data_IF_912920488318
#
_entry.id   IF_912920488318
#
_cell.length_a   1.000
_cell.length_b   1.000
_cell.length_c   1.000
_cell.angle_alpha   90.00
_cell.angle_beta   90.00
_cell.angle_gamma   90.00
#
_symmetry.space_group_name_H-M   'P 1'
#
loop_
_entity.id
_entity.type
_entity.pdbx_description
1 polymer ?
#
# COMPACT_ATOMS: atom_id res chain seq x y z
N UNK A 1 -29.07 24.75 -10.38
CA UNK A 1 -27.65 23.94 -10.32
C UNK A 1 -27.28 23.19 -9.01
N UNK A 2 -27.77 22.21 -9.41
CA UNK A 2 -27.73 21.48 -7.63
C UNK A 2 -26.89 21.64 -6.90
N UNK A 3 -26.35 22.28 -6.09
CA UNK A 3 -25.25 22.08 -5.09
C UNK A 3 -24.90 20.73 -4.14
N UNK A 4 -23.89 19.79 -4.78
CA UNK A 4 -23.83 18.34 -3.99
C UNK A 4 -23.23 18.89 -2.76
N UNK A 5 -24.30 18.56 -1.69
CA UNK A 5 -23.46 18.80 -0.09
C UNK A 5 -22.22 17.46 -0.31
N UNK A 6 -21.44 18.65 0.20
CA UNK A 6 -20.24 17.24 0.48
C UNK A 6 -20.36 17.04 1.80
N UNK A 7 -20.55 15.73 2.29
CA UNK A 7 -20.74 15.02 3.88
C UNK A 7 -19.42 14.43 4.01
N UNK A 8 -18.59 15.48 4.28
CA UNK A 8 -17.22 14.90 4.95
C UNK A 8 -17.08 14.80 6.23
N UNK A 9 -16.82 12.90 6.18
CA UNK A 9 -16.77 12.35 7.51
C UNK A 9 -15.22 13.11 8.21
N UNK A 10 -15.84 13.84 9.33
CA UNK A 10 -14.09 14.45 9.75
C UNK A 10 -13.50 13.68 10.47
N UNK A 11 -14.47 12.44 11.33
CA UNK A 11 -13.78 11.56 11.94
C UNK A 11 -13.02 10.67 11.56
N UNK A 12 -13.38 10.10 10.48
CA UNK A 12 -12.85 8.89 9.83
C UNK A 12 -11.53 9.84 9.45
N UNK A 13 -11.43 11.14 8.64
CA UNK A 13 -10.00 11.77 8.38
C UNK A 13 -9.10 11.90 9.53
N UNK A 14 -9.82 12.34 10.70
CA UNK A 14 -8.96 12.17 12.02
C UNK A 14 -8.49 11.11 11.82
N UNK A 15 -9.05 10.15 12.01
CA UNK A 15 -8.17 8.54 12.42
C UNK A 15 -7.17 7.97 11.05
N UNK A 16 -7.64 8.53 9.76
CA UNK A 16 -6.70 8.18 9.07
C UNK A 16 -5.62 9.06 9.28
N UNK A 17 -5.64 9.83 9.11
CA UNK A 17 -4.43 11.30 9.48
C UNK A 17 -3.38 10.82 10.83
N UNK A 18 -4.11 10.50 11.94
CA UNK A 18 -3.49 10.04 12.85
C UNK A 18 -2.97 8.39 12.81
N UNK A 19 -3.92 7.50 12.08
CA UNK A 19 -3.22 6.24 12.06
C UNK A 19 -1.66 6.30 10.88
N UNK A 20 -1.91 6.82 10.09
CA UNK A 20 -0.72 7.26 8.92
C UNK A 20 0.31 7.72 9.84
N UNK A 21 0.13 8.60 10.47
CA UNK A 21 1.47 9.52 11.31
C UNK A 21 1.75 8.38 12.17
N UNK A 22 1.56 7.59 13.07
CA UNK A 22 1.72 6.90 13.94
C UNK A 22 2.96 5.46 12.79
N UNK A 23 2.28 4.96 12.30
CA UNK A 23 2.74 4.10 11.50
C UNK A 23 4.04 4.73 10.08
N UNK A 24 3.82 5.95 10.06
CA UNK A 24 5.20 6.95 9.08
C UNK A 24 6.41 6.81 10.47
N UNK A 25 6.04 7.69 11.40
CA UNK A 25 6.60 7.62 12.48
C UNK A 25 7.67 6.39 12.68
N UNK A 26 6.86 5.03 13.07
CA UNK A 26 7.22 3.71 13.07
C UNK A 26 8.16 3.24 11.98
N UNK A 27 7.79 3.48 11.33
CA UNK A 27 8.34 2.60 9.87
C UNK A 27 9.66 3.40 9.42
N UNK A 28 10.02 4.98 9.80
CA UNK A 28 10.68 6.23 9.18
C UNK A 28 11.93 5.27 10.63
N UNK A 29 11.44 5.20 11.92
CA UNK A 29 12.18 5.02 12.78
C UNK A 29 13.13 3.62 12.69
N UNK A 30 12.61 2.55 11.92
CA UNK A 30 12.84 1.05 11.80
C UNK A 30 13.64 1.18 10.42
N UNK A 31 13.45 2.03 9.63
CA UNK A 31 14.32 2.01 8.40
C UNK A 31 15.72 2.96 8.74
N UNK A 32 15.43 3.78 9.43
CA UNK A 32 17.08 4.88 9.89
C UNK A 32 18.13 3.94 10.61
N UNK A 33 17.34 3.44 11.68
CA UNK A 33 18.50 2.40 12.26
C UNK A 33 18.79 1.51 11.52
N UNK A 34 17.99 0.90 10.28
CA UNK A 34 18.36 -0.29 9.89
C UNK A 34 19.90 0.43 8.87
N UNK A 35 19.55 1.44 8.47
CA UNK A 35 20.15 1.96 7.69
C UNK A 35 21.96 2.76 8.01
N UNK A 36 21.61 3.33 9.30
CA UNK A 36 22.90 3.68 9.65
C UNK A 36 23.40 2.62 10.29
N UNK A 37 23.24 1.48 10.75
CA UNK A 37 23.93 0.35 10.70
C UNK A 37 24.71 -0.55 9.46
N UNK A 38 23.64 -0.02 8.71
CA UNK A 38 24.17 -1.20 7.39
C UNK A 38 25.47 -0.58 6.70
N UNK A 39 26.43 -1.12 5.63
CA UNK A 39 27.27 -1.42 4.50
C UNK A 39 26.94 -0.64 3.47
N UNK A 40 27.08 0.23 2.83
CA UNK A 40 26.84 0.81 1.35
C UNK A 40 26.19 0.01 0.43
N UNK A 41 27.07 -1.20 0.31
CA UNK A 41 26.50 -1.89 -0.85
C UNK A 41 24.63 -2.37 0.03
N UNK A 42 25.03 -2.75 1.82
CA UNK A 42 23.37 -2.70 2.02
C UNK A 42 22.68 -2.35 2.30
N UNK A 43 22.95 -1.37 2.34
CA UNK A 43 21.76 0.06 2.11
C UNK A 43 20.93 -0.11 0.73
N UNK A 44 21.61 -0.50 -0.53
CA UNK A 44 21.40 0.00 -1.59
C UNK A 44 19.82 -1.51 -1.87
N UNK A 45 20.24 -2.50 -1.26
CA UNK A 45 19.25 -3.72 -1.03
C UNK A 45 17.95 -3.22 -0.27
N UNK A 46 18.54 -2.55 1.20
CA UNK A 46 17.49 -1.79 1.94
C UNK A 46 16.60 -0.96 0.80
N UNK A 47 17.07 -0.27 -0.13
CA UNK A 47 16.25 0.91 -0.59
C UNK A 47 15.52 -0.12 -1.46
N UNK A 48 16.07 -0.57 -2.15
CA UNK A 48 15.26 -1.58 -3.48
C UNK A 48 14.28 -2.35 -2.72
N UNK A 49 14.48 -2.67 -1.23
CA UNK A 49 13.32 -3.69 -0.40
C UNK A 49 11.83 -2.72 -0.29
N UNK A 50 12.47 -1.55 -0.07
CA UNK A 50 11.32 -0.45 0.57
C UNK A 50 10.48 -0.37 -1.16
N UNK A 51 11.79 0.19 -1.86
CA UNK A 51 10.61 0.55 -3.21
C UNK A 51 10.08 -0.78 -3.96
N UNK A 52 10.41 -1.81 -4.11
CA UNK A 52 10.06 -2.66 -4.08
C UNK A 52 8.45 -3.43 -3.43
N UNK A 53 8.12 -3.14 -1.95
CA UNK A 53 7.59 -3.12 -1.10
C UNK A 53 6.38 -2.05 -1.64
N UNK A 54 6.89 -1.09 -1.71
CA UNK A 54 5.80 0.44 -2.35
C UNK A 54 4.74 -0.59 -3.80
N UNK A 55 5.72 -0.74 -4.37
CA UNK A 55 5.15 -1.68 -5.95
C UNK A 55 4.31 -2.61 -5.37
N UNK A 56 4.80 -3.73 -4.91
CA UNK A 56 3.93 -4.84 -4.39
C UNK A 56 2.63 -4.80 -3.73
N UNK A 57 2.41 -3.27 -2.84
CA UNK A 57 1.28 -3.04 -2.37
C UNK A 57 0.35 -2.06 -3.24
N UNK A 58 1.23 -1.44 -4.14
CA UNK A 58 0.40 -0.83 -5.68
C UNK A 58 -0.61 -1.91 -6.52
N UNK A 59 0.14 -3.23 -6.34
CA UNK A 59 -0.64 -3.68 -7.19
C UNK A 59 -1.76 -4.58 -7.02
N UNK A 60 -1.96 -4.67 -4.95
CA UNK A 60 -2.51 -5.23 -4.17
C UNK A 60 -3.59 -3.99 -4.31
N UNK A 61 -3.32 -2.74 -4.21
CA UNK A 61 -4.24 -1.62 -4.42
C UNK A 61 -5.12 -1.46 -5.42
N UNK A 62 -4.55 -1.67 -6.75
CA UNK A 62 -5.25 -1.88 -7.91
C UNK A 62 -6.15 -3.04 -8.71
N UNK A 63 -5.59 -4.39 -7.91
CA UNK A 63 -6.23 -5.46 -8.55
C UNK A 63 -6.95 -5.39 -7.28
N UNK A 64 -7.31 -4.70 -6.08
CA UNK A 64 -8.74 -4.75 -5.61
C UNK A 64 -9.57 -3.89 -6.04
N UNK A 65 -9.56 -2.35 -6.54
CA UNK A 65 -10.32 -1.85 -7.09
C UNK A 65 -10.50 -1.93 -8.61
N UNK A 66 -9.72 -2.68 -9.30
CA UNK A 66 -10.44 -3.24 -10.31
C UNK A 66 -11.21 -4.55 -10.26
N UNK A 67 -11.26 -5.23 -9.63
CA UNK A 67 -11.66 -6.19 -9.23
C UNK A 67 -12.51 -6.83 -9.33
N UNK A 68 -13.65 -7.63 -9.63
CA UNK A 68 -15.28 -8.30 -9.41
C UNK A 68 -15.47 -9.23 -8.47
N UNK A 69 -16.51 -8.99 -8.04
CA UNK A 69 -17.40 -9.78 -6.58
C UNK A 69 -17.48 -11.33 -7.30
N UNK A 70 -18.28 -11.02 -8.34
CA UNK A 70 -18.94 -12.77 -8.99
C UNK A 70 -18.35 -13.77 -8.78
N UNK A 71 -16.98 -13.90 -9.11
CA UNK A 71 -15.94 -14.91 -9.08
C UNK A 71 -16.16 -15.59 -7.70
N UNK A 72 -15.75 -14.80 -6.31
CA UNK A 72 -15.71 -15.21 -5.39
C UNK A 72 -16.89 -15.45 -4.27
N UNK A 73 -17.77 -14.74 -5.32
CA UNK A 73 -19.43 -15.67 -4.62
C UNK A 73 -19.69 -17.03 -4.83
N UNK A 74 -19.24 -17.25 -6.17
CA UNK A 74 -19.22 -19.40 -6.29
C UNK A 74 -18.03 -20.40 -5.65
N UNK A 75 -16.79 -19.03 -5.27
CA UNK A 75 -16.00 -19.82 -4.86
C UNK A 75 -16.49 -20.03 -2.84
N UNK A 76 -17.00 -18.64 -2.59
CA UNK A 76 -17.19 -18.97 -0.95
C UNK A 76 -18.42 -19.86 -0.84
N UNK A 77 -19.51 -20.00 -1.81
CA UNK A 77 -20.45 -21.69 -1.93
C UNK A 77 -19.96 -22.59 -1.75
N UNK A 78 -18.72 -22.68 -2.41
CA UNK A 78 -17.80 -24.16 -2.57
C UNK A 78 -16.85 -24.11 -1.09
N UNK A 79 -17.23 -23.33 0.34
CA UNK A 79 -16.49 -23.27 0.93
C UNK A 79 -14.76 -23.11 1.10
N UNK A 80 -14.20 -22.13 -0.21
CA UNK A 80 -12.84 -22.54 -0.66
C UNK A 80 -12.42 -21.07 0.13
N UNK A 81 -11.12 -21.50 0.87
CA UNK A 81 -10.85 -20.37 2.35
C UNK A 81 -10.17 -19.47 1.71
N UNK A 82 -10.42 -18.31 2.33
CA UNK A 82 -9.83 -16.60 1.78
C UNK A 82 -11.48 -16.17 0.86
N UNK A 83 -11.95 -16.80 0.21
CA UNK A 83 -13.13 -16.27 -0.53
C UNK A 83 -13.53 -15.37 -0.37
N UNK A 84 -14.28 -16.03 1.22
CA UNK A 84 -15.26 -14.43 1.41
C UNK A 84 -14.18 -13.19 2.00
N UNK A 85 -13.28 -13.23 2.63
CA UNK A 85 -12.46 -12.29 3.01
C UNK A 85 -11.75 -11.53 1.85
N UNK A 86 -11.85 -12.52 0.29
CA UNK A 86 -11.45 -11.84 -1.21
C UNK A 86 -12.83 -11.06 -1.01
N UNK A 87 -14.20 -11.30 -1.04
CA UNK A 87 -15.32 -10.19 -1.16
C UNK A 87 -15.20 -9.11 0.02
N UNK A 88 -14.56 -9.67 0.99
CA UNK A 88 -14.67 -8.12 1.89
C UNK A 88 -13.95 -7.45 1.65
N UNK A 89 -12.50 -7.66 0.36
CA UNK A 89 -11.10 -6.35 0.26
C UNK A 89 -12.06 -5.96 -0.25
N UNK A 90 -13.00 -6.36 -1.64
CA UNK A 90 -13.46 -5.88 -2.98
C UNK A 90 -14.70 -4.86 -2.11
N UNK A 91 -15.39 -5.42 -1.34
CA UNK A 91 -16.84 -3.99 -0.67
C UNK A 91 -15.74 -3.36 -0.03
N UNK A 92 -14.85 -3.17 0.48
CA UNK A 92 -14.31 -2.29 1.36
C UNK A 92 -12.62 -1.68 0.27
N UNK A 93 -12.99 -1.81 -1.06
CA UNK A 93 -12.01 -1.24 -1.87
C UNK A 93 -11.54 0.21 -2.11
N UNK A 94 -12.73 1.16 -1.50
CA UNK A 94 -11.64 2.38 -1.30
C UNK A 94 -10.73 2.39 -0.19
N UNK A 95 -11.02 1.71 0.92
CA UNK A 95 -10.68 1.72 2.36
C UNK A 95 -9.27 0.93 2.37
N UNK A 96 -9.26 -0.13 1.32
CA UNK A 96 -8.29 -0.74 0.91
C UNK A 96 -7.05 0.21 -0.13
N UNK A 97 -7.55 0.35 -1.05
CA UNK A 97 -6.99 1.50 -1.65
C UNK A 97 -6.50 2.53 -1.22
N UNK A 98 -6.74 2.93 -0.26
CA UNK A 98 -6.19 4.13 0.17
C UNK A 98 -5.04 3.99 1.50
N UNK A 99 -5.26 2.56 1.98
CA UNK A 99 -4.20 2.19 2.78
C UNK A 99 -3.04 1.78 1.74
N UNK A 100 -3.11 1.00 0.55
CA UNK A 100 -2.48 0.80 -0.22
C UNK A 100 -1.38 2.05 -0.79
N UNK A 101 -2.55 2.66 -1.49
CA UNK A 101 -1.68 3.75 -2.44
C UNK A 101 -1.25 4.95 -1.18
N UNK A 102 -1.95 5.37 -0.34
CA UNK A 102 -1.67 6.50 0.55
C UNK A 102 -0.73 6.47 1.50
N UNK A 103 -1.20 5.09 2.37
CA UNK A 103 -0.71 4.96 3.08
C UNK A 103 0.91 4.14 3.11
N UNK A 104 0.58 3.22 2.37
CA UNK A 104 2.17 2.19 2.21
C UNK A 104 2.88 2.52 0.82
N UNK A 105 2.19 3.17 -0.02
CA UNK A 105 2.86 3.70 -1.17
C UNK A 105 3.66 4.98 -1.32
N UNK A 106 2.90 5.92 -0.24
CA UNK A 106 3.21 7.23 -0.07
C UNK A 106 4.52 7.19 0.71
N UNK A 107 4.16 6.50 1.81
CA UNK A 107 5.28 6.62 3.11
C UNK A 107 6.23 5.79 2.59
N UNK A 108 6.36 4.88 1.73
CA UNK A 108 7.41 4.02 0.88
C UNK A 108 8.36 4.64 0.17
N UNK A 109 7.64 5.55 -0.72
CA UNK A 109 8.19 6.95 -1.36
C UNK A 109 9.15 7.83 -0.76
N UNK A 110 8.57 8.17 0.38
CA UNK A 110 9.31 9.51 0.96
C UNK A 110 10.65 8.64 1.59
N UNK A 111 10.51 7.44 2.68
CA UNK A 111 11.24 6.91 3.41
C UNK A 111 12.36 6.50 2.41
N UNK A 112 12.09 5.79 0.96
CA UNK A 112 13.00 5.81 -0.05
C UNK A 112 13.87 6.31 0.02
N UNK A 113 13.34 7.66 -0.67
CA UNK A 113 13.98 9.18 -0.70
C UNK A 113 15.26 9.86 0.32
N UNK A 114 14.84 9.49 1.89
CA UNK A 114 15.46 9.50 3.16
C UNK A 114 16.76 8.52 3.28
N UNK A 115 16.31 7.02 2.74
CA UNK A 115 17.31 6.54 2.70
C UNK A 115 18.75 6.26 1.80
N UNK A 116 17.92 7.12 0.22
CA UNK A 116 18.91 7.39 -1.14
C UNK A 116 19.62 8.25 -0.20
N UNK A 117 19.35 9.49 0.32
CA UNK A 117 20.11 10.63 0.92
C UNK A 117 21.28 10.12 1.68
N UNK A 118 21.00 9.27 2.59
CA UNK A 118 21.73 8.53 3.09
C UNK A 118 22.78 7.86 3.34
N UNK A 119 22.57 7.21 1.98
CA UNK A 119 23.61 6.74 0.96
C UNK A 119 24.67 7.50 0.12
N UNK A 120 23.63 8.55 -0.26
CA UNK A 120 24.42 9.82 -1.18
C UNK A 120 25.30 10.14 -0.02
N UNK A 121 25.07 10.19 1.46
CA UNK A 121 26.16 11.14 2.16
C UNK A 121 27.58 10.38 2.57
N UNK A 122 27.44 8.82 2.55
CA UNK A 122 28.33 8.57 2.14
C UNK A 122 29.66 8.24 1.82
N UNK A 123 29.39 8.65 0.55
CA UNK A 123 30.58 9.03 -0.67
C UNK A 123 31.15 10.66 -0.08
N UNK A 124 32.72 10.29 -0.35
CA UNK A 124 33.00 11.62 -0.32
C UNK A 124 33.14 12.47 -1.22
N UNK A 125 32.12 13.38 -1.51
CA UNK A 125 31.69 14.15 -2.70
C UNK A 125 31.00 15.30 -2.14
N UNK A 126 31.39 16.52 -2.14
CA UNK A 126 31.46 17.64 -1.58
C UNK A 126 30.80 19.13 -2.77
N UNK A 127 30.52 19.58 -2.76
CA UNK A 127 29.94 21.40 -3.00
C UNK A 127 28.70 20.92 -4.54
N UNK A 128 28.88 21.87 -5.45
CA UNK A 128 28.75 21.27 -6.66
C UNK A 128 28.13 20.06 -7.30
N UNK A 129 29.16 19.07 -7.20
CA UNK A 129 29.17 17.21 -7.34
C UNK A 129 28.06 16.80 -6.60
N UNK A 130 28.18 17.30 -5.09
CA UNK A 130 27.02 16.57 -4.25
C UNK A 130 25.97 16.31 -5.04
N UNK A 131 25.19 18.50 -5.19
CA UNK A 131 24.03 18.38 -5.86
C UNK A 131 23.55 17.39 -7.21
N UNK A 132 24.97 17.38 -7.90
CA UNK A 132 24.15 16.79 -9.23
C UNK A 132 24.23 15.25 -8.87
N UNK A 133 24.90 14.81 -8.35
CA UNK A 133 24.71 13.40 -7.88
C UNK A 133 23.44 12.78 -7.30
N UNK A 134 23.07 13.68 -6.11
CA UNK A 134 21.38 13.99 -5.64
C UNK A 134 20.39 13.91 -6.36
N UNK A 135 20.66 14.94 -7.39
CA UNK A 135 19.48 15.00 -8.60
C UNK A 135 19.47 13.62 -9.62
N UNK A 136 20.79 13.44 -9.76
CA UNK A 136 21.01 12.19 -10.84
C UNK A 136 20.47 10.62 -10.37
N UNK A 137 20.63 10.76 -8.99
CA UNK A 137 20.21 9.50 -8.69
C UNK A 137 18.72 9.38 -7.26
N UNK A 138 18.26 10.53 -7.10
CA UNK A 138 17.39 10.89 -7.38
C UNK A 138 15.87 10.94 -8.53
N UNK A 139 16.61 11.61 -9.34
CA UNK A 139 15.80 11.64 -10.95
C UNK A 139 15.56 9.99 -11.30
N UNK A 140 16.77 9.30 -11.05
CA UNK A 140 17.31 7.32 -11.27
C UNK A 140 15.41 6.99 -10.29
N UNK A 141 15.72 7.30 -9.18
CA UNK A 141 14.50 6.61 -7.96
C UNK A 141 13.29 6.96 -8.04
N UNK A 142 13.02 8.06 -8.51
CA UNK A 142 11.76 8.71 -9.11
C UNK A 142 11.40 7.69 -10.53
N UNK A 143 12.19 7.50 -11.40
CA UNK A 143 11.44 7.01 -12.58
C UNK A 143 11.09 5.68 -12.25
N UNK A 144 12.35 4.89 -11.34
CA UNK A 144 11.90 3.42 -10.68
C UNK A 144 10.71 3.31 -10.26
N UNK A 145 10.20 4.16 -9.31
CA UNK A 145 9.19 3.99 -8.65
C UNK A 145 8.17 4.36 -9.56
N UNK A 146 7.75 5.25 -10.15
CA UNK A 146 6.88 5.93 -10.96
C UNK A 146 6.78 4.71 -12.16
N UNK A 147 7.87 4.23 -12.78
CA UNK A 147 7.85 3.42 -14.10
C UNK A 147 6.84 2.17 -13.29
N UNK A 148 7.65 1.62 -12.31
CA UNK A 148 7.05 0.69 -11.53
C UNK A 148 5.97 0.31 -11.21
N UNK A 149 5.19 1.76 -10.46
CA UNK A 149 4.02 1.68 -10.51
C UNK A 149 3.05 1.83 -11.68
N UNK A 150 3.77 2.06 -12.69
CA UNK A 150 2.81 1.89 -14.22
C UNK A 150 2.51 0.68 -14.27
N UNK A 151 3.97 -0.23 -14.31
CA UNK A 151 3.48 -1.52 -14.60
C UNK A 151 2.84 -2.27 -13.51
N UNK A 152 2.58 -2.36 -12.42
CA UNK A 152 2.13 -2.67 -10.95
C UNK A 152 0.30 -2.51 -11.71
N UNK A 153 0.23 -1.45 -12.10
CA UNK A 153 -1.33 -1.15 -12.44
C UNK A 153 -1.88 -1.71 -13.29
N UNK A 154 -0.91 -2.27 -14.59
CA UNK A 154 -1.11 -3.52 -15.43
C UNK A 154 -1.51 -4.70 -14.99
N UNK A 155 -0.45 -5.24 -14.29
CA UNK A 155 -0.20 -6.58 -13.80
C UNK A 155 -1.93 -6.52 -12.64
N UNK A 156 -1.72 -5.46 -11.51
CA UNK A 156 -3.20 -5.55 -11.37
C UNK A 156 -4.22 -5.86 -11.68
N UNK A 157 -4.53 -4.58 -13.05
CA UNK A 157 -5.59 -5.00 -13.68
C UNK A 157 -6.35 -6.15 -14.14
N UNK A 158 -4.74 -6.78 -14.82
CA UNK A 158 -5.19 -7.91 -15.90
C UNK A 158 -4.86 -9.21 -14.70
N UNK A 159 -4.34 -9.29 -13.38
CA UNK A 159 -4.73 -10.11 -12.80
C UNK A 159 -5.24 -10.19 -11.50
N UNK A 160 -5.95 -8.95 -11.76
CA UNK A 160 -7.04 -8.88 -10.38
C UNK A 160 -7.85 -9.97 -9.44
N UNK A 161 -8.39 -10.93 -9.86
CA UNK A 161 -9.21 -11.85 -9.85
C UNK A 161 -8.29 -12.87 -8.91
N UNK A 162 -6.97 -13.25 -9.45
CA UNK A 162 -5.90 -13.98 -8.39
C UNK A 162 -4.89 -13.66 -7.49
N UNK A 163 -4.79 -12.26 -7.50
CA UNK A 163 -4.34 -11.31 -6.49
C UNK A 163 -4.80 -10.91 -5.62
N UNK A 164 -6.26 -10.97 -5.72
CA UNK A 164 -7.50 -10.20 -4.97
C UNK A 164 -7.58 -11.58 -4.10
N UNK A 165 -7.78 -12.87 -4.51
CA UNK A 165 -8.04 -14.13 -3.81
C UNK A 165 -6.82 -14.21 -3.13
N UNK A 166 -5.53 -14.23 -3.38
CA UNK A 166 -4.36 -14.39 -2.57
C UNK A 166 -4.16 -13.48 -1.32
N UNK A 167 -4.59 -11.80 -1.91
CA UNK A 167 -4.77 -11.11 -0.67
C UNK A 167 -5.90 -11.37 0.62
N UNK A 168 -6.79 -12.30 0.30
CA UNK A 168 -7.74 -12.67 0.52
C UNK A 168 -7.39 -14.10 1.73
N UNK A 169 -6.97 -14.86 0.77
CA UNK A 169 -6.21 -16.18 1.98
C UNK A 169 -5.19 -15.17 2.72
N UNK A 170 -4.45 -14.21 2.84
CA UNK A 170 -3.42 -14.08 3.18
C UNK A 170 -4.30 -13.21 4.53
N UNK A 171 -5.09 -12.65 3.85
CA UNK A 171 -5.88 -11.35 5.62
C UNK A 171 -6.61 -12.64 5.98
N UNK A 172 -7.11 -14.18 5.83
CA UNK A 172 -7.99 -14.75 6.34
C UNK A 172 -7.05 -15.72 7.09
N UNK A 173 -5.25 -15.66 6.97
CA UNK A 173 -4.45 -16.44 7.92
C UNK A 173 -4.55 -15.02 9.11
N UNK A 174 -4.04 -13.87 8.56
CA UNK A 174 -3.36 -12.76 9.86
C UNK A 174 -5.21 -13.06 10.79
N UNK A 175 -6.01 -13.05 10.45
CA UNK A 175 -7.19 -12.85 11.12
C UNK A 175 -7.32 -14.78 12.09
N UNK A 176 -6.97 -15.16 11.54
CA UNK A 176 -7.06 -16.72 12.64
C UNK A 176 -6.19 -16.85 13.05
N UNK A 177 -4.32 -16.18 12.65
CA UNK A 177 -3.62 -16.57 14.03
C UNK A 177 -3.66 -15.40 14.67
N UNK A 178 -4.06 -13.59 14.93
CA UNK A 178 -4.31 -12.54 15.30
C UNK A 178 -5.40 -12.41 16.35
N UNK A 179 -6.43 -13.12 16.00
CA UNK A 179 -7.68 -13.19 16.50
C UNK A 179 -8.35 -11.71 16.77
N UNK A 180 -7.94 -10.83 15.59
CA UNK A 180 -8.14 -9.66 15.19
C UNK A 180 -9.56 -9.27 13.85
N UNK A 181 -10.61 -8.89 13.98
CA UNK A 181 -10.87 -8.91 12.47
C UNK A 181 -10.58 -7.13 12.00
N UNK A 182 -9.42 -7.47 10.99
CA UNK A 182 -8.74 -6.65 10.82
C UNK A 182 -10.06 -5.34 9.68
N UNK A 183 -10.99 -5.66 8.72
CA UNK A 183 -11.97 -5.27 8.11
C UNK A 183 -13.33 -5.37 8.62
N UNK A 184 -13.76 -4.29 8.68
CA UNK A 184 -14.99 -4.16 9.30
C UNK A 184 -16.21 -4.91 8.44
N UNK A 185 -17.18 -5.36 8.81
CA UNK A 185 -18.28 -6.55 8.15
C UNK A 185 -19.34 -4.96 7.06
N UNK A 186 -19.13 -5.39 6.17
CA UNK A 186 -20.07 -4.76 5.08
C UNK A 186 -21.54 -5.02 5.54
N UNK A 187 -22.07 -3.46 5.84
CA UNK A 187 -23.68 -3.82 6.54
C UNK A 187 -24.33 -3.48 5.35
N UNK A 188 -24.86 -4.76 4.64
CA UNK A 188 -25.79 -4.86 3.59
C UNK A 188 -27.12 -3.79 4.10
N UNK A 189 -27.70 -2.53 4.04
CA UNK A 189 -28.65 -2.30 4.42
C UNK A 189 -29.62 -2.44 3.57
N UNK A 190 -29.49 -3.64 2.77
CA UNK A 190 -31.34 -3.64 1.77
C UNK A 190 -32.07 -4.47 2.48
N UNK A 191 -31.99 -4.91 3.91
CA UNK A 191 -33.11 -5.33 4.44
C UNK A 191 -34.38 -4.10 5.18
N UNK A 192 -34.05 -2.89 4.93
CA UNK A 192 -34.86 -1.96 5.29
C UNK A 192 -35.89 -1.08 4.45
N UNK A 193 -36.18 -2.01 3.36
CA UNK A 193 -37.17 -2.11 2.25
C UNK A 193 -38.30 -2.67 1.99
N UNK A 194 -38.70 -3.68 3.16
CA UNK A 194 -39.55 -4.84 2.82
C UNK A 194 -40.27 -4.97 4.74
N UNK A 195 -40.84 -3.70 4.61
CA UNK A 195 -41.94 -3.71 5.59
C UNK A 195 -42.81 -2.79 5.65
#
# INVERSE_FOLDING_TARGET
MKTRNINTDYRWILHITLATFFMATFLNFFSDVSLKKSTTFAAFFILAGIVAIGIVFEIIGTAVMSGKEEPFHAMAAKKVYGAKHAIKLLRNANLVATFCYDLIGDISAIISGAALMSIIMKFPISGTKASIYTALFGGILSSVIIGGKAIAKSIGMLKSQTIVYWTGVVLAWLEKNLGIKILPDYKNNRRKKRK
#
